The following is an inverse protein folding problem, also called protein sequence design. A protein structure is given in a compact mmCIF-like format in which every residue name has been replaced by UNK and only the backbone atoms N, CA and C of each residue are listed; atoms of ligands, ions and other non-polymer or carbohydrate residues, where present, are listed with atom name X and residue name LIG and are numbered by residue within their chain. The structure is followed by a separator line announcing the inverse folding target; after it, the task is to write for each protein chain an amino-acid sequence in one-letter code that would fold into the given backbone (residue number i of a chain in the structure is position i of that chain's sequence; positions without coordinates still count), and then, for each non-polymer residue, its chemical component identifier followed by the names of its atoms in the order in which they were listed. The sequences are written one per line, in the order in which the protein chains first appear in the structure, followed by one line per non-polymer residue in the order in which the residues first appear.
data_IF_206574656548
#
_entry.id   IF_206574656548
#
_cell.length_a   1.000
_cell.length_b   1.000
_cell.length_c   1.000
_cell.angle_alpha   90.00
_cell.angle_beta   90.00
_cell.angle_gamma   90.00
#
_symmetry.space_group_name_H-M   'P 1'
#
loop_
_entity.id
_entity.type
_entity.pdbx_description
1 polymer ?
#
# COMPACT_ATOMS: atom_id res chain seq x y z
N UNK A 1 -11.59 -6.44 11.60
CA UNK A 1 -12.45 -6.66 10.21
C UNK A 1 -12.61 -5.97 8.69
N UNK A 2 -13.28 -6.14 7.98
CA UNK A 2 -12.85 -4.85 7.19
C UNK A 2 -13.24 -3.81 7.04
N UNK A 3 -13.52 -3.59 8.63
CA UNK A 3 -14.65 -2.04 8.77
C UNK A 3 -13.13 -0.85 9.07
N UNK A 4 -12.09 -1.78 9.47
CA UNK A 4 -10.17 -0.63 9.41
C UNK A 4 -10.57 -0.70 8.74
N UNK A 5 -10.28 -0.94 6.78
CA UNK A 5 -9.64 -0.30 5.64
C UNK A 5 -11.29 0.08 4.83
N UNK A 6 -11.00 1.20 4.63
CA UNK A 6 -11.96 2.51 4.60
C UNK A 6 -11.53 2.69 3.06
N UNK A 7 -12.21 3.19 1.98
CA UNK A 7 -12.16 3.66 0.60
C UNK A 7 -11.94 4.84 1.11
N UNK A 8 -10.86 5.35 0.91
CA UNK A 8 -10.28 6.93 0.54
C UNK A 8 -10.77 7.62 -0.69
N UNK A 9 -11.11 8.59 -0.52
CA UNK A 9 -10.75 10.00 -1.62
C UNK A 9 -10.10 10.32 -2.34
N UNK A 10 -8.89 9.66 -2.37
CA UNK A 10 -7.60 9.75 -2.97
C UNK A 10 -7.87 9.19 -3.88
N UNK A 11 -6.92 10.02 -5.31
CA UNK A 11 -6.69 9.81 -6.39
C UNK A 11 -5.50 9.81 -6.90
N UNK A 12 -4.19 9.05 -6.92
CA UNK A 12 -3.13 9.18 -7.47
C UNK A 12 -2.72 10.16 -8.51
N UNK A 13 -2.01 11.18 -8.62
CA UNK A 13 -2.46 11.48 -10.23
C UNK A 13 -1.00 10.51 -10.74
N UNK A 14 -0.28 9.61 -9.93
CA UNK A 14 1.14 10.05 -10.32
C UNK A 14 1.32 8.02 -10.77
N UNK A 15 0.21 7.21 -9.82
CA UNK A 15 -0.25 6.12 -10.44
C UNK A 15 -0.62 6.02 -12.00
N UNK A 16 0.47 5.45 -12.62
CA UNK A 16 -0.03 5.41 -13.87
C UNK A 16 -1.58 4.68 -14.62
N UNK A 17 -2.08 4.49 -15.68
CA UNK A 17 -2.99 4.13 -16.37
C UNK A 17 -3.83 2.82 -15.34
N UNK A 18 -4.99 2.96 -15.23
CA UNK A 18 -5.91 2.34 -14.21
C UNK A 18 -7.04 2.94 -13.41
N UNK A 19 -7.86 2.08 -12.87
CA UNK A 19 -8.37 2.62 -11.46
C UNK A 19 -8.14 2.25 -10.59
N UNK A 20 -8.00 3.25 -9.60
CA UNK A 20 -6.97 2.83 -8.43
C UNK A 20 -8.60 2.77 -7.00
N UNK A 21 -8.49 2.29 -5.79
CA UNK A 21 -8.63 1.88 -4.87
C UNK A 21 -8.20 1.84 -3.50
N UNK A 22 -7.91 2.87 -3.03
CA UNK A 22 -7.06 3.42 -1.90
C UNK A 22 -7.94 3.51 -0.44
N UNK A 23 -7.00 2.69 0.37
CA UNK A 23 -7.43 1.89 1.20
C UNK A 23 -6.53 2.58 2.54
N UNK A 24 -7.21 3.00 3.75
CA UNK A 24 -6.73 3.51 4.99
C UNK A 24 -7.40 2.99 6.28
N UNK A 25 -6.21 2.49 6.95
CA UNK A 25 -6.46 1.91 8.37
C UNK A 25 -5.70 3.00 9.83
N UNK A 26 -6.46 3.31 10.70
CA UNK A 26 -5.58 3.78 12.18
C UNK A 26 -5.01 3.53 12.44
N UNK A 27 -5.18 2.00 12.56
CA UNK A 27 -3.91 1.21 13.35
C UNK A 27 -2.16 1.46 12.24
N UNK A 28 -2.84 1.59 11.04
CA UNK A 28 -1.39 2.30 10.62
C UNK A 28 -1.82 3.35 9.45
N UNK A 29 -1.60 4.65 10.80
CA UNK A 29 -1.81 6.01 10.38
C UNK A 29 -1.01 6.91 9.17
N UNK A 30 -0.13 5.95 8.55
CA UNK A 30 1.04 6.77 7.48
C UNK A 30 1.27 5.70 7.13
N UNK A 31 0.41 4.72 6.22
CA UNK A 31 0.24 3.83 5.26
C UNK A 31 -1.27 3.90 4.41
N UNK A 32 -1.35 3.58 3.16
CA UNK A 32 -2.14 3.22 2.27
C UNK A 32 -1.91 2.48 1.71
N UNK A 33 -2.88 1.60 1.58
CA UNK A 33 -3.16 0.54 0.68
C UNK A 33 -4.05 0.96 -0.71
N UNK A 34 -2.95 0.66 -1.96
CA UNK A 34 -3.66 1.01 -3.25
C UNK A 34 -3.94 0.11 -3.21
N UNK A 35 -5.24 -0.38 -4.26
CA UNK A 35 -5.56 -1.38 -5.40
C UNK A 35 -6.02 -1.21 -6.48
N UNK A 36 -4.99 -1.74 -7.59
CA UNK A 36 -5.57 -1.52 -8.80
C UNK A 36 -6.60 -2.02 -9.37
N UNK A 37 -8.26 -1.74 -9.71
CA UNK A 37 -8.88 -2.55 -10.23
C UNK A 37 -8.71 -3.21 -11.12
N UNK A 38 -8.08 -3.05 -12.26
CA UNK A 38 -7.69 -3.29 -13.61
C UNK A 38 -6.28 -4.45 -13.69
N UNK A 39 -5.48 -4.23 -12.28
CA UNK A 39 -4.44 -5.36 -12.46
C UNK A 39 -3.88 -5.26 -10.58
N UNK A 40 -4.51 -6.75 -10.11
CA UNK A 40 -3.61 -6.75 -8.45
C UNK A 40 -2.52 -6.88 -8.49
N UNK A 41 -1.82 -6.97 -9.74
CA UNK A 41 -0.13 -7.30 -9.47
C UNK A 41 0.31 -5.80 -9.04
N UNK A 42 -0.40 -4.65 -9.38
CA UNK A 42 0.29 -3.34 -8.84
C UNK A 42 -0.53 -2.90 -7.59
N UNK A 43 -1.14 -3.74 -6.84
CA UNK A 43 -1.56 -3.33 -5.41
C UNK A 43 0.18 -2.63 -4.79
N UNK A 44 0.29 -1.70 -4.18
CA UNK A 44 0.91 -1.43 -3.11
C UNK A 44 0.39 -0.82 -1.64
N UNK A 45 1.67 -0.79 -1.17
CA UNK A 45 2.06 0.21 0.14
C UNK A 45 2.17 1.97 -0.30
N UNK A 46 1.52 2.71 0.31
CA UNK A 46 2.21 3.70 0.09
C UNK A 46 2.29 4.30 1.41
N UNK A 47 3.35 5.12 1.89
CA UNK A 47 3.52 5.98 2.61
C UNK A 47 3.05 7.66 2.72
N UNK A 48 2.81 8.39 3.86
CA UNK A 48 2.23 9.71 3.71
C UNK A 48 3.23 10.60 2.54
N UNK A 49 4.47 10.69 2.57
CA UNK A 49 5.09 11.31 1.74
C UNK A 49 4.91 10.90 -0.04
N UNK A 50 4.09 10.07 0.05
CA UNK A 50 3.67 9.42 -1.56
C UNK A 50 4.54 8.48 -1.98
N UNK A 51 5.63 7.78 -1.43
CA UNK A 51 6.32 6.84 -1.73
C UNK A 51 5.79 5.49 -2.17
N UNK A 52 5.43 5.23 -3.17
CA UNK A 52 4.74 3.91 -3.22
C UNK A 52 6.03 2.67 -3.74
N UNK A 53 5.27 1.46 -2.52
CA UNK A 53 6.43 0.57 -2.08
C UNK A 53 5.20 -0.99 -2.61
N UNK A 54 5.53 -1.45 -3.72
CA UNK A 54 4.99 -2.18 -4.78
C UNK A 54 5.60 -3.58 -3.86
N UNK A 55 4.54 -5.05 -3.47
CA UNK A 55 4.86 -6.05 -3.06
C UNK A 55 5.54 -7.10 -3.99
N UNK A 56 6.32 -8.03 -3.69
CA UNK A 56 7.07 -8.54 -4.58
C UNK A 56 7.56 -8.27 -5.87
N UNK A 57 7.68 -7.09 -6.56
CA UNK A 57 8.39 -6.29 -7.06
C UNK A 57 9.54 -6.31 -6.73
N UNK A 58 10.66 -6.34 -8.07
CA UNK A 58 11.82 -6.56 -7.92
C UNK A 58 12.45 -4.92 -8.30
N UNK A 59 11.98 -4.29 -8.28
CA UNK A 59 12.24 -2.47 -9.24
C UNK A 59 11.86 -2.01 -8.10
N UNK A 60 12.53 -0.98 -7.40
CA UNK A 60 12.48 0.19 -6.42
C UNK A 60 10.93 0.92 -6.95
N UNK A 61 10.37 1.27 -5.88
CA UNK A 61 10.52 1.12 -4.67
C UNK A 61 9.48 -0.25 -4.52
N UNK A 62 10.30 -1.03 -3.65
CA UNK A 62 9.56 -2.52 -3.01
C UNK A 62 9.89 -2.20 -1.70
N UNK A 63 8.96 -2.64 -1.03
CA UNK A 63 9.07 -2.75 1.16
C UNK A 63 9.70 -4.17 1.29
N UNK A 64 10.34 -4.52 0.24
CA UNK A 64 11.34 -6.17 0.88
C UNK A 64 12.79 -5.27 0.40
N UNK A 65 12.98 -4.01 0.09
CA UNK A 65 14.16 -3.65 -0.21
C UNK A 65 14.56 -2.73 1.00
N UNK A 66 16.38 -3.69 1.21
CA UNK A 66 17.06 -2.91 2.53
C UNK A 66 17.61 -1.69 2.47
N UNK A 67 17.24 -0.99 1.61
CA UNK A 67 17.63 0.16 0.99
C UNK A 67 16.19 1.59 1.62
N UNK A 68 15.12 0.35 2.29
CA UNK A 68 14.35 1.39 2.84
C UNK A 68 14.61 0.80 3.91
N UNK A 69 14.54 2.50 5.28
CA UNK A 69 14.66 1.86 6.60
C UNK A 69 13.77 0.94 7.06
N UNK A 70 14.31 0.25 8.11
CA UNK A 70 14.21 -1.10 8.94
C UNK A 70 12.24 -0.92 9.17
N UNK A 71 12.06 0.25 9.98
CA UNK A 71 10.76 0.64 10.58
C UNK A 71 9.53 0.63 9.82
N UNK A 72 10.18 1.36 8.82
CA UNK A 72 9.29 1.61 7.48
C UNK A 72 8.84 0.38 7.05
N UNK A 73 9.93 -1.00 6.69
CA UNK A 73 9.52 -2.15 6.14
C UNK A 73 8.87 -2.68 6.89
N UNK A 74 9.01 -2.75 8.07
CA UNK A 74 8.22 -3.98 9.11
C UNK A 74 6.78 -3.39 9.29
N UNK A 75 6.34 -1.67 9.33
CA UNK A 75 4.94 -1.21 9.35
C UNK A 75 4.10 -1.57 8.01
N UNK A 76 5.09 -1.47 6.74
CA UNK A 76 4.42 -2.07 5.46
C UNK A 76 3.95 -3.26 5.35
N UNK A 77 4.83 -4.16 5.73
CA UNK A 77 4.34 -5.78 5.67
C UNK A 77 3.38 -6.22 6.63
N UNK A 78 3.25 -5.45 7.72
CA UNK A 78 2.35 -5.35 8.83
C UNK A 78 0.88 -5.06 8.00
N UNK A 79 1.27 -3.88 7.65
CA UNK A 79 -0.06 -3.62 6.80
C UNK A 79 -0.64 -4.17 6.05
N UNK A 80 0.47 -4.57 5.19
CA UNK A 80 0.51 -5.40 4.18
C UNK A 80 -0.45 -7.15 4.24
N UNK A 81 0.16 -7.66 5.38
CA UNK A 81 -0.37 -8.82 5.88
C UNK A 81 -1.62 -8.38 6.62
N UNK A 82 -2.05 -7.28 7.36
CA UNK A 82 -3.40 -7.52 8.18
C UNK A 82 -4.43 -7.12 6.55
N UNK A 83 -4.34 -6.38 5.46
CA UNK A 83 -5.39 -6.15 4.71
C UNK A 83 -5.40 -7.62 4.36
N UNK A 84 -4.33 -8.24 3.06
CA UNK A 84 -4.99 -9.47 2.68
C UNK A 84 -5.19 -11.06 4.18
N UNK A 85 -5.02 -10.83 5.53
CA UNK A 85 -5.64 -11.31 6.23
C UNK A 85 -7.28 -11.48 6.48
N UNK A 86 -7.61 -10.12 6.36
CA UNK A 86 -9.30 -9.66 6.83
C UNK A 86 -10.20 -9.85 5.54
N UNK A 87 -9.07 -9.44 4.45
CA UNK A 87 -10.16 -9.85 2.83
C UNK A 87 -10.15 -11.73 2.79
#
# INVERSE_FOLDING_TARGET
MMDDWKVSAYRDPTNGLGVWVYYENPAFPDIHMSRCVDDATRDHMATNDRTAYYFGNNRPPTFNNATVPEHTRIALQAAWRDYYTVM
#
